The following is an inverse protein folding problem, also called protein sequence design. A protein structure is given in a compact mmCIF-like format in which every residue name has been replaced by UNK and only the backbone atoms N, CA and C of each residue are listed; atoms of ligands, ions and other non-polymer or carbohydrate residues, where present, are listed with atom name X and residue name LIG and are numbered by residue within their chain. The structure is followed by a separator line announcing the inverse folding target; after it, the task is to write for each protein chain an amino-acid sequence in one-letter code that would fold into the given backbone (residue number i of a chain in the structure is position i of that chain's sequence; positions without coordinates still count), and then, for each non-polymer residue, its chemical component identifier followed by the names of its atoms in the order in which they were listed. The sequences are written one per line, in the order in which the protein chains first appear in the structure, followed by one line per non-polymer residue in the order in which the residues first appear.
data_IF_774697922393
#
_entry.id   IF_774697922393
#
_cell.length_a   1.000
_cell.length_b   1.000
_cell.length_c   1.000
_cell.angle_alpha   90.00
_cell.angle_beta   90.00
_cell.angle_gamma   90.00
#
_symmetry.space_group_name_H-M   'P 1'
#
loop_
_entity.id
_entity.type
_entity.pdbx_description
1 polymer ?
#
# COMPACT_ATOMS: atom_id res chain seq x y z
N UNK A 1 -25.74 1.52 -20.11
CA UNK A 1 -25.04 0.93 -20.99
C UNK A 1 -23.91 0.05 -19.97
N UNK A 2 -24.09 -1.20 -20.12
CA UNK A 2 -23.17 -1.98 -19.72
C UNK A 2 -21.89 -2.54 -20.79
N UNK A 3 -20.62 -1.38 -20.49
CA UNK A 3 -19.95 -1.52 -21.17
C UNK A 3 -19.06 -2.57 -20.41
N UNK A 4 -18.91 -3.80 -21.06
CA UNK A 4 -17.59 -4.87 -20.66
C UNK A 4 -16.35 -3.98 -20.52
N UNK A 5 -15.51 -5.04 -19.61
CA UNK A 5 -13.97 -4.67 -19.76
C UNK A 5 -13.36 -5.25 -21.13
N UNK A 6 -14.22 -5.99 -21.65
CA UNK A 6 -13.93 -6.48 -23.62
C UNK A 6 -14.22 -5.22 -24.28
N UNK A 7 -14.92 -4.53 -24.36
CA UNK A 7 -15.10 -3.14 -25.24
C UNK A 7 -14.83 -1.91 -24.44
N UNK A 8 -13.98 -1.93 -23.43
CA UNK A 8 -12.89 -0.76 -22.95
C UNK A 8 -11.60 -1.19 -23.81
N UNK A 9 -10.81 -0.29 -24.52
CA UNK A 9 -10.04 -0.37 -24.97
C UNK A 9 -8.93 -0.79 -23.88
N UNK A 10 -7.51 0.04 -24.22
CA UNK A 10 -6.21 -0.29 -23.25
C UNK A 10 -6.90 0.77 -22.28
N UNK A 11 -6.35 0.08 -20.90
CA UNK A 11 -6.50 1.10 -20.00
C UNK A 11 -4.91 1.97 -19.29
N UNK A 12 -5.02 3.09 -19.44
CA UNK A 12 -3.84 3.47 -18.49
C UNK A 12 -3.95 4.16 -17.41
N UNK A 13 -2.85 3.59 -16.40
CA UNK A 13 -2.55 4.23 -15.28
C UNK A 13 -1.47 4.74 -15.17
N UNK A 14 -1.37 6.02 -15.20
CA UNK A 14 -0.68 7.37 -14.68
C UNK A 14 0.30 7.17 -13.42
N UNK A 15 0.98 6.59 -12.93
CA UNK A 15 2.08 6.54 -11.43
C UNK A 15 2.81 7.84 -11.45
N UNK A 16 2.63 8.62 -10.05
CA UNK A 16 3.16 9.14 -9.65
C UNK A 16 3.29 9.22 -8.63
N UNK A 17 4.41 9.14 -7.49
CA UNK A 17 4.68 10.09 -6.41
C UNK A 17 4.31 11.36 -5.41
N UNK A 18 4.45 12.42 -6.78
CA UNK A 18 4.48 13.79 -5.65
C UNK A 18 2.69 14.39 -6.58
N UNK A 19 1.83 15.15 -5.77
CA UNK A 19 0.70 15.72 -5.74
C UNK A 19 1.09 16.48 -7.17
N UNK A 20 2.23 17.51 -7.14
CA UNK A 20 2.34 18.16 -8.52
C UNK A 20 2.08 17.68 -9.87
N UNK A 21 2.68 16.40 -9.90
CA UNK A 21 2.58 15.80 -10.82
C UNK A 21 1.12 15.75 -11.31
N UNK A 22 0.76 14.81 -10.32
CA UNK A 22 -0.76 14.68 -10.43
C UNK A 22 -1.70 15.38 -11.09
N UNK A 23 -1.41 16.84 -10.69
CA UNK A 23 -2.28 17.93 -11.06
C UNK A 23 -1.65 18.13 -12.95
N UNK A 24 -0.58 18.08 -13.32
CA UNK A 24 0.10 18.15 -14.69
C UNK A 24 -0.50 17.00 -15.26
N UNK A 25 -0.66 15.75 -15.41
CA UNK A 25 -1.77 14.64 -15.40
C UNK A 25 -2.68 15.06 -15.91
N UNK A 26 -3.41 15.32 -14.78
CA UNK A 26 -5.07 15.64 -15.20
C UNK A 26 -5.17 16.50 -15.83
N UNK A 27 -4.31 18.36 -16.00
CA UNK A 27 -4.60 19.03 -16.77
C UNK A 27 -4.23 19.09 -17.85
N UNK A 28 -3.29 17.73 -18.59
CA UNK A 28 -2.91 17.21 -20.22
C UNK A 28 -4.06 16.90 -20.21
N UNK A 29 -4.58 15.77 -19.68
CA UNK A 29 -5.50 15.24 -19.77
C UNK A 29 -7.07 15.84 -19.91
N UNK A 30 -6.88 17.23 -19.68
CA UNK A 30 -8.12 18.05 -19.85
C UNK A 30 -7.89 18.61 -21.00
N UNK A 31 -6.92 19.39 -21.45
CA UNK A 31 -6.32 19.55 -22.60
C UNK A 31 -6.57 18.67 -23.56
N UNK A 32 -6.14 17.47 -23.86
CA UNK A 32 -6.98 16.31 -24.42
C UNK A 32 -8.37 16.31 -24.62
N UNK A 33 -8.98 16.36 -23.86
CA UNK A 33 -10.35 16.42 -23.42
C UNK A 33 -11.22 17.51 -24.88
N UNK A 34 -10.34 18.97 -24.32
CA UNK A 34 -10.99 20.35 -25.00
C UNK A 34 -10.62 19.80 -27.15
N UNK A 35 -9.63 18.99 -27.18
CA UNK A 35 -9.52 18.59 -28.53
C UNK A 35 -10.26 17.72 -28.77
N UNK A 36 -11.06 17.03 -27.90
CA UNK A 36 -12.29 15.93 -28.85
C UNK A 36 -11.67 14.22 -28.11
N UNK A 37 -10.81 14.63 -27.13
CA UNK A 37 -10.52 13.48 -26.39
C UNK A 37 -12.20 12.53 -25.26
N UNK A 38 -12.66 11.60 -26.36
CA UNK A 38 -13.52 10.74 -25.20
C UNK A 38 -12.85 9.63 -24.36
N UNK A 39 -12.30 10.20 -23.44
CA UNK A 39 -11.69 9.61 -22.15
C UNK A 39 -11.68 9.63 -20.29
N UNK A 40 -12.31 8.63 -19.80
CA UNK A 40 -13.15 9.12 -18.73
C UNK A 40 -11.36 8.67 -17.52
N UNK A 41 -11.25 9.55 -16.74
CA UNK A 41 -10.18 9.28 -15.69
C UNK A 41 -10.78 9.62 -14.03
N UNK A 42 -10.21 8.49 -13.26
CA UNK A 42 -9.98 8.56 -11.87
C UNK A 42 -9.10 9.00 -11.07
N UNK A 43 -9.05 9.90 -10.23
CA UNK A 43 -7.75 10.63 -9.43
C UNK A 43 -8.18 9.54 -7.82
N UNK A 44 -6.91 8.63 -7.87
CA UNK A 44 -6.93 7.56 -6.40
C UNK A 44 -6.11 8.45 -5.75
N UNK A 45 -6.45 9.27 -4.23
CA UNK A 45 -5.40 9.44 -3.57
C UNK A 45 -5.47 8.85 -2.25
N UNK A 46 -4.76 8.57 -1.20
CA UNK A 46 -4.87 7.79 -0.07
C UNK A 46 -6.12 8.57 0.96
N UNK A 47 -6.44 8.00 1.49
CA UNK A 47 -8.07 7.92 2.30
C UNK A 47 -7.64 8.63 3.63
N UNK A 48 -6.84 9.02 4.07
CA UNK A 48 -6.58 10.20 4.88
C UNK A 48 -6.43 11.61 4.44
N UNK A 49 -6.06 11.41 2.95
CA UNK A 49 -6.04 12.83 2.28
C UNK A 49 -7.18 13.08 1.18
N UNK A 50 -8.30 12.03 1.52
CA UNK A 50 -9.94 12.32 0.45
C UNK A 50 -10.97 12.39 1.81
N UNK A 51 -10.87 11.73 3.03
CA UNK A 51 -12.02 11.00 4.11
C UNK A 51 -12.09 12.85 4.44
N UNK A 52 -13.82 12.64 4.56
CA UNK A 52 -14.39 13.99 4.49
C UNK A 52 -14.48 14.32 6.39
N UNK A 53 -14.32 13.05 6.89
CA UNK A 53 -13.70 13.44 8.89
C UNK A 53 -12.77 13.85 8.91
N UNK A 54 -12.94 14.26 9.89
CA UNK A 54 -11.50 14.71 11.05
C UNK A 54 -10.95 13.80 11.10
N UNK A 55 -11.17 12.78 11.65
CA UNK A 55 -10.81 11.80 11.79
C UNK A 55 -10.93 10.29 10.97
N UNK A 56 -10.38 9.48 10.33
CA UNK A 56 -10.17 8.58 9.64
C UNK A 56 -10.68 7.60 10.54
N UNK A 57 -12.16 6.73 11.03
CA UNK A 57 -13.00 5.55 11.19
C UNK A 57 -13.95 5.50 10.33
N UNK A 58 -13.93 4.01 9.80
CA UNK A 58 -14.16 3.48 8.74
C UNK A 58 -15.30 2.60 9.22
N UNK A 59 -15.74 2.60 10.63
CA UNK A 59 -16.91 2.22 11.56
C UNK A 59 -18.31 2.77 11.00
N UNK A 60 -19.04 1.89 10.42
CA UNK A 60 -20.31 2.08 10.05
C UNK A 60 -20.91 2.69 10.96
N UNK A 61 -21.09 2.50 12.47
CA UNK A 61 -21.76 2.98 13.82
C UNK A 61 -20.77 4.45 13.74
N UNK A 62 -19.85 4.97 13.64
CA UNK A 62 -19.15 6.12 13.32
C UNK A 62 -18.86 6.61 12.32
N UNK A 63 -18.76 6.42 11.20
CA UNK A 63 -19.12 7.21 9.89
C UNK A 63 -20.33 7.09 8.92
N UNK A 64 -20.90 8.11 8.63
CA UNK A 64 -21.94 8.31 8.45
C UNK A 64 -22.08 7.82 6.75
N UNK A 65 -20.54 7.90 6.09
CA UNK A 65 -19.99 8.27 4.89
C UNK A 65 -19.94 6.18 4.42
N UNK A 66 -19.85 5.70 5.94
CA UNK A 66 -19.88 4.42 5.54
C UNK A 66 -21.02 3.69 5.86
N UNK A 67 -21.53 4.22 6.78
CA UNK A 67 -23.25 3.67 6.78
C UNK A 67 -24.07 3.46 5.63
N UNK A 68 -24.56 2.45 5.40
CA UNK A 68 -24.95 2.43 4.09
C UNK A 68 -24.50 2.52 2.61
N UNK A 69 -23.62 2.32 2.57
CA UNK A 69 -22.81 2.24 1.81
C UNK A 69 -22.75 1.65 0.46
N UNK A 70 -22.93 0.60 0.29
CA UNK A 70 -22.98 -0.33 -0.85
C UNK A 70 -25.23 -0.13 -1.43
N UNK A 71 -25.98 0.53 -0.38
CA UNK A 71 -27.43 0.79 -0.52
C UNK A 71 -27.15 2.22 -1.73
N UNK A 72 -26.51 3.09 -1.46
CA UNK A 72 -26.60 4.27 -2.03
C UNK A 72 -25.54 4.32 -2.96
N UNK A 73 -24.16 3.27 -3.18
CA UNK A 73 -23.07 3.72 -4.16
C UNK A 73 -23.57 3.11 -5.67
N UNK A 74 -24.44 2.46 -5.92
CA UNK A 74 -25.06 2.61 -7.73
C UNK A 74 -25.55 3.39 -8.46
N UNK A 75 -26.16 4.09 -7.50
CA UNK A 75 -26.67 5.18 -8.18
C UNK A 75 -25.95 6.60 -7.87
N UNK A 76 -24.87 6.68 -7.06
CA UNK A 76 -23.96 7.70 -7.40
C UNK A 76 -23.41 7.41 -8.11
N UNK A 77 -22.14 6.24 -8.39
CA UNK A 77 -21.48 5.57 -9.59
C UNK A 77 -22.46 6.09 -10.95
N UNK A 78 -23.42 6.13 -11.15
CA UNK A 78 -24.03 6.20 -12.09
C UNK A 78 -24.30 8.14 -12.92
N UNK A 79 -24.76 8.72 -11.69
CA UNK A 79 -24.86 9.80 -12.24
C UNK A 79 -23.31 10.56 -11.95
N UNK A 80 -22.55 10.19 -11.30
CA UNK A 80 -20.90 10.79 -11.55
C UNK A 80 -20.75 10.13 -13.48
N UNK A 81 -21.19 9.44 -13.56
CA UNK A 81 -20.63 8.79 -15.13
C UNK A 81 -21.47 8.83 -15.95
N UNK A 82 -22.54 10.07 -15.78
CA UNK A 82 -23.59 10.58 -16.70
C UNK A 82 -23.25 12.02 -17.00
N UNK A 83 -22.47 12.37 -15.99
CA UNK A 83 -21.97 13.73 -15.47
C UNK A 83 -20.37 14.14 -15.75
N UNK A 84 -19.55 13.32 -15.51
CA UNK A 84 -18.30 13.56 -15.34
C UNK A 84 -17.27 12.86 -16.57
N UNK A 85 -16.27 12.82 -16.63
CA UNK A 85 -14.86 12.84 -17.36
C UNK A 85 -13.85 12.44 -16.51
N UNK A 86 -13.53 13.89 -15.57
CA UNK A 86 -12.28 14.06 -15.20
C UNK A 86 -13.13 13.67 -13.46
N UNK A 87 -12.82 12.55 -12.88
CA UNK A 87 -13.09 12.12 -11.56
C UNK A 87 -12.16 12.59 -10.76
N UNK A 88 -11.83 14.01 -10.19
CA UNK A 88 -10.89 14.40 -9.18
C UNK A 88 -11.21 14.23 -7.82
N UNK A 89 -10.49 14.34 -7.04
CA UNK A 89 -10.46 14.43 -5.62
C UNK A 89 -11.47 15.26 -5.42
N UNK A 90 -11.49 16.66 -5.86
CA UNK A 90 -13.13 17.29 -5.70
C UNK A 90 -14.18 16.81 -5.86
N UNK A 91 -14.47 16.43 -7.15
CA UNK A 91 -15.45 16.09 -7.36
C UNK A 91 -16.38 14.26 -6.54
N UNK A 92 -14.96 13.78 -6.08
CA UNK A 92 -15.48 12.51 -5.34
C UNK A 92 -15.87 13.03 -3.84
N UNK A 93 -15.23 13.77 -3.40
CA UNK A 93 -15.55 14.41 -2.62
C UNK A 93 -17.24 15.13 -2.07
N UNK A 94 -17.10 16.00 -3.56
CA UNK A 94 -18.44 16.83 -3.68
C UNK A 94 -19.88 15.55 -3.86
N UNK A 95 -19.40 14.69 -4.07
CA UNK A 95 -20.67 13.34 -4.34
C UNK A 95 -20.65 12.45 -3.10
N UNK A 96 -19.59 12.44 -2.21
CA UNK A 96 -19.58 11.83 -1.26
C UNK A 96 -20.34 12.74 -0.48
N UNK A 97 -19.96 14.07 0.01
CA UNK A 97 -21.26 14.83 1.03
C UNK A 97 -22.07 14.60 0.55
N UNK A 98 -22.36 15.13 -0.74
CA UNK A 98 -24.12 15.08 -1.32
C UNK A 98 -25.01 13.85 -1.02
N UNK A 99 -24.19 12.09 -1.53
CA UNK A 99 -24.68 11.46 -1.01
C UNK A 99 -24.77 10.73 0.11
N UNK A 100 -23.78 11.15 0.56
CA UNK A 100 -23.59 10.36 2.02
C UNK A 100 -22.58 9.48 2.01
N UNK A 101 -21.91 8.88 1.05
CA UNK A 101 -20.74 7.91 0.68
C UNK A 101 -19.39 8.23 0.41
N UNK A 102 -18.65 7.03 1.14
CA UNK A 102 -17.41 7.43 0.86
C UNK A 102 -16.41 7.22 0.00
N UNK A 103 -15.71 8.61 -0.40
CA UNK A 103 -15.24 9.21 -1.27
C UNK A 103 -14.19 8.39 -2.30
N UNK A 104 -13.56 7.79 -1.15
CA UNK A 104 -12.42 6.43 -1.28
C UNK A 104 -12.77 5.28 -1.94
N UNK A 105 -13.87 4.66 -1.31
CA UNK A 105 -14.43 3.50 -1.57
C UNK A 105 -15.45 4.06 -2.96
N UNK A 106 -15.49 5.00 -3.50
CA UNK A 106 -16.58 5.32 -4.56
C UNK A 106 -15.56 5.19 -5.43
N UNK A 107 -14.44 6.35 -5.04
CA UNK A 107 -13.01 6.04 -6.27
C UNK A 107 -12.77 4.84 -6.62
N UNK A 108 -12.77 3.52 -5.71
CA UNK A 108 -12.00 2.19 -6.08
C UNK A 108 -13.35 1.50 -6.73
N UNK A 109 -14.48 2.11 -6.79
CA UNK A 109 -15.48 1.39 -7.41
C UNK A 109 -15.80 1.96 -8.77
N UNK A 110 -15.16 3.15 -8.62
CA UNK A 110 -15.52 3.84 -10.22
C UNK A 110 -14.13 3.41 -11.09
N UNK A 111 -13.27 2.59 -10.46
CA UNK A 111 -12.52 2.47 -11.58
C UNK A 111 -12.49 1.66 -12.66
N UNK A 112 -13.40 0.40 -12.21
CA UNK A 112 -13.92 -0.33 -13.31
C UNK A 112 -14.56 0.20 -14.47
N UNK A 113 -15.28 1.82 -14.50
CA UNK A 113 -15.53 2.40 -15.09
C UNK A 113 -14.74 3.24 -15.51
N UNK A 114 -13.75 3.16 -15.30
CA UNK A 114 -12.53 4.37 -16.33
C UNK A 114 -12.10 3.67 -17.14
N UNK A 115 -11.36 5.08 -18.08
CA UNK A 115 -10.54 4.62 -18.91
C UNK A 115 -8.99 4.48 -18.68
N UNK A 116 -8.86 4.86 -17.21
CA UNK A 116 -7.29 5.89 -17.06
C UNK A 116 -7.78 6.05 -15.31
N UNK A 117 -6.71 5.58 -14.68
CA UNK A 117 -6.11 6.33 -12.90
C UNK A 117 -4.74 6.47 -13.13
N UNK A 118 -5.07 7.82 -12.37
CA UNK A 118 -4.14 8.53 -11.26
C UNK A 118 -3.89 8.50 -10.46
N UNK A 119 -2.85 7.79 -10.30
CA UNK A 119 -2.71 7.37 -8.47
C UNK A 119 -0.98 7.07 -8.24
N UNK A 120 -0.56 6.91 -6.98
CA UNK A 120 0.75 6.67 -6.53
C UNK A 120 1.22 5.03 -6.75
N UNK A 121 2.11 5.03 -6.70
CA UNK A 121 3.19 3.61 -6.56
C UNK A 121 2.56 2.85 -5.97
N UNK A 122 2.43 3.34 -4.55
CA UNK A 122 2.01 2.00 -4.02
C UNK A 122 0.65 1.15 -4.10
N UNK A 123 -0.42 2.34 -5.20
CA UNK A 123 -1.15 1.29 -5.36
C UNK A 123 -1.25 0.12 -6.40
N UNK A 124 0.01 0.33 -7.07
CA UNK A 124 0.21 -0.53 -7.89
C UNK A 124 1.34 -1.80 -7.39
N UNK A 125 2.37 -0.84 -6.78
CA UNK A 125 4.02 -1.83 -6.65
C UNK A 125 3.61 -2.38 -4.86
N UNK A 126 2.82 -1.88 -4.02
CA UNK A 126 2.91 -2.33 -2.69
C UNK A 126 2.06 -3.51 -3.12
N UNK A 127 2.60 -4.73 -1.77
CA UNK A 127 1.86 -6.20 -2.20
C UNK A 127 1.06 -6.03 -1.15
N UNK A 128 0.61 -4.96 -0.66
CA UNK A 128 -0.83 -4.81 0.46
C UNK A 128 -2.22 -4.37 -0.19
N UNK A 129 -1.97 -3.41 -1.31
CA UNK A 129 -2.75 -2.39 -1.72
C UNK A 129 -3.47 -3.10 -2.28
N UNK A 130 -5.20 -3.00 -2.45
CA UNK A 130 -6.02 -3.13 -3.49
C UNK A 130 -6.06 -3.34 -4.97
N UNK A 131 -5.23 -2.57 -5.40
CA UNK A 131 -5.39 -2.31 -7.20
C UNK A 131 -4.70 -3.82 -7.15
N UNK A 132 -3.64 -4.63 -6.86
CA UNK A 132 -3.06 -5.92 -7.44
C UNK A 132 -4.35 -6.56 -7.79
N UNK A 133 -5.50 -6.47 -7.19
CA UNK A 133 -6.33 -7.57 -7.68
C UNK A 133 -7.14 -6.78 -9.21
N UNK A 134 -6.85 -5.86 -9.17
CA UNK A 134 -7.59 -5.30 -10.58
C UNK A 134 -6.34 -5.45 -11.55
N UNK A 135 -5.43 -5.47 -11.65
CA UNK A 135 -4.08 -6.06 -12.13
C UNK A 135 -3.80 -7.50 -12.91
N UNK A 136 -4.54 -7.89 -11.83
CA UNK A 136 -4.40 -9.34 -11.49
C UNK A 136 -5.60 -10.03 -12.50
N UNK A 137 -6.52 -9.54 -12.64
CA UNK A 137 -7.95 -9.52 -13.78
C UNK A 137 -7.78 -8.91 -15.00
N UNK A 138 -6.98 -8.60 -15.14
CA UNK A 138 -7.37 -7.53 -16.32
C UNK A 138 -5.72 -7.15 -17.20
N UNK A 139 -5.02 -7.70 -16.53
CA UNK A 139 -3.36 -6.59 -16.35
C UNK A 139 -2.75 -6.72 -18.34
N UNK A 140 -3.60 -7.27 -18.88
CA UNK A 140 -2.77 -7.51 -20.37
C UNK A 140 -3.35 -6.17 -21.43
N UNK A 141 -4.98 -5.59 -20.45
CA UNK A 141 -4.97 -4.49 -21.03
C UNK A 141 -5.28 -3.36 -20.48
N UNK A 142 -3.73 -3.77 -19.60
CA UNK A 142 -3.40 -2.21 -19.05
C UNK A 142 -1.77 -1.66 -19.43
N UNK A 143 -1.89 -0.30 -19.83
CA UNK A 143 -0.57 0.15 -19.67
C UNK A 143 -0.11 0.99 -18.32
N UNK A 144 1.42 1.00 -17.96
CA UNK A 144 1.55 1.77 -17.12
C UNK A 144 2.66 3.14 -17.74
N UNK A 145 2.22 4.18 -16.82
CA UNK A 145 3.15 5.35 -17.12
C UNK A 145 3.46 5.91 -15.92
N UNK A 146 4.88 5.46 -16.05
CA UNK A 146 5.53 5.74 -14.62
C UNK A 146 6.39 7.21 -14.62
N UNK A 147 5.68 8.30 -13.91
CA UNK A 147 6.44 9.04 -13.51
C UNK A 147 7.42 9.33 -12.66
N UNK A 148 8.25 10.35 -12.91
CA UNK A 148 9.96 10.40 -11.96
C UNK A 148 9.88 8.87 -11.52
N UNK A 149 10.31 8.04 -12.42
CA UNK A 149 10.69 6.56 -12.15
C UNK A 149 11.64 6.35 -11.53
N UNK A 150 12.80 7.06 -11.50
CA UNK A 150 13.99 7.33 -10.41
C UNK A 150 13.92 6.67 -9.05
N UNK A 151 12.48 7.11 -8.87
CA UNK A 151 12.20 7.29 -7.46
C UNK A 151 11.33 5.90 -6.49
N UNK A 152 11.00 5.10 -7.81
CA UNK A 152 10.53 4.37 -7.64
C UNK A 152 11.54 2.76 -7.16
N UNK A 153 12.87 2.98 -6.99
CA UNK A 153 13.89 2.30 -6.70
C UNK A 153 13.70 2.02 -5.14
N UNK A 154 14.10 3.22 -4.77
CA UNK A 154 13.92 2.95 -3.08
C UNK A 154 12.60 3.28 -2.97
N UNK A 155 11.19 3.59 -3.37
CA UNK A 155 10.21 3.51 -2.72
C UNK A 155 9.72 1.85 -2.83
N UNK A 156 10.41 1.11 -3.89
CA UNK A 156 10.34 -0.27 -4.36
C UNK A 156 10.70 -1.21 -2.91
N UNK A 157 11.96 -0.73 -2.28
CA UNK A 157 12.71 -0.89 -1.32
C UNK A 157 11.74 -0.87 -0.47
N UNK A 158 11.56 0.37 0.15
CA UNK A 158 10.51 0.45 1.46
C UNK A 158 8.83 -0.40 1.28
N UNK A 159 8.48 -0.26 -0.03
CA UNK A 159 7.40 -1.50 -0.18
C UNK A 159 7.56 -2.47 0.48
N UNK A 160 8.49 -3.15 0.36
CA UNK A 160 8.73 -4.77 -0.04
C UNK A 160 9.90 -4.78 1.75
N UNK A 161 10.11 -4.12 2.21
CA UNK A 161 10.67 -3.84 3.56
C UNK A 161 9.95 -3.75 4.90
N UNK A 162 10.15 -4.99 5.66
CA UNK A 162 9.03 -4.75 7.00
C UNK A 162 9.99 -4.61 8.31
N UNK A 163 9.25 -3.70 9.19
CA UNK A 163 10.41 -3.48 10.87
C UNK A 163 9.40 -3.76 11.76
N UNK A 164 9.62 -4.36 12.93
CA UNK A 164 8.80 -4.71 14.01
C UNK A 164 9.87 -3.74 15.18
N UNK A 165 9.67 -3.08 16.00
CA UNK A 165 10.12 -2.42 16.64
C UNK A 165 9.72 -3.45 18.59
N UNK A 166 10.72 -3.93 19.04
CA UNK A 166 10.08 -4.29 20.52
C UNK A 166 9.14 -3.14 21.44
N UNK A 167 9.87 -2.36 21.05
CA UNK A 167 9.29 -1.00 22.38
C UNK A 167 7.35 -1.07 22.10
N UNK A 168 6.92 -1.27 20.70
CA UNK A 168 5.66 -1.19 20.81
C UNK A 168 5.41 -2.38 21.24
N UNK A 169 5.22 -3.67 20.83
CA UNK A 169 5.34 -4.68 21.93
C UNK A 169 5.18 -4.32 23.65
N UNK A 170 6.17 -3.71 23.95
CA UNK A 170 6.46 -3.70 25.18
C UNK A 170 5.44 -2.48 25.77
N UNK A 171 5.43 -1.68 25.29
CA UNK A 171 3.73 -0.59 25.51
C UNK A 171 2.74 -1.26 26.01
N UNK A 172 2.10 -2.51 24.68
CA UNK A 172 0.70 -3.13 24.95
C UNK A 172 0.96 -4.25 25.81
N UNK A 173 2.45 -4.78 26.38
CA UNK A 173 2.01 -5.44 27.28
C UNK A 173 1.75 -5.15 28.68
N UNK A 174 2.69 -3.77 29.16
CA UNK A 174 2.61 -3.25 30.01
C UNK A 174 0.81 -3.08 30.46
N UNK A 175 0.03 -2.81 29.42
CA UNK A 175 -1.33 -1.87 28.98
C UNK A 175 -2.33 -3.42 29.27
N UNK A 176 -1.72 -4.70 28.77
CA UNK A 176 -2.59 -5.84 28.98
C UNK A 176 -2.25 -6.10 30.54
N UNK A 177 -1.53 -5.88 31.04
CA UNK A 177 -1.28 -7.06 32.05
C UNK A 177 -2.52 -6.79 33.04
N UNK A 178 -2.70 -8.00 33.59
CA UNK A 178 -4.11 -7.90 34.55
C UNK A 178 -5.24 -7.71 34.11
N UNK A 179 -5.14 -7.36 32.55
CA UNK A 179 -6.52 -7.31 31.90
C UNK A 179 -7.17 -8.02 30.63
N UNK A 180 -6.28 -8.83 30.26
CA UNK A 180 -6.18 -9.72 28.97
C UNK A 180 -5.15 -10.46 29.10
N UNK A 181 -5.30 -11.83 29.92
CA UNK A 181 -3.88 -12.47 29.85
C UNK A 181 -3.25 -13.63 28.61
N UNK A 182 -4.54 -13.76 28.13
CA UNK A 182 -3.96 -14.64 26.85
C UNK A 182 -2.93 -13.24 25.58
N UNK A 183 -3.56 -11.98 25.65
CA UNK A 183 -2.85 -11.37 24.57
C UNK A 183 -1.16 -10.83 25.49
N UNK A 184 -1.48 -11.14 26.77
CA UNK A 184 -0.16 -10.15 27.67
C UNK A 184 0.46 -11.92 27.61
N UNK A 185 0.11 -12.81 27.61
CA UNK A 185 0.86 -14.15 27.60
C UNK A 185 1.62 -14.26 26.05
N UNK A 186 1.27 -14.22 25.11
CA UNK A 186 1.41 -13.42 23.94
C UNK A 186 2.70 -12.91 23.65
N UNK A 187 2.17 -11.50 24.16
CA UNK A 187 3.44 -10.73 23.98
C UNK A 187 4.38 -10.91 25.28
N UNK A 188 4.34 -11.69 26.16
CA UNK A 188 5.64 -12.14 26.77
C UNK A 188 6.59 -13.27 26.02
N UNK A 189 6.01 -13.73 25.35
CA UNK A 189 7.02 -14.72 24.22
C UNK A 189 7.62 -13.97 23.39
N UNK A 190 6.72 -12.80 22.54
CA UNK A 190 7.63 -11.71 21.19
C UNK A 190 8.50 -10.75 22.61
N UNK A 191 8.23 -10.82 23.69
CA UNK A 191 9.28 -10.06 24.69
C UNK A 191 11.02 -10.94 24.81
N UNK A 192 10.57 -12.66 24.98
CA UNK A 192 11.63 -13.18 25.22
C UNK A 192 12.17 -13.24 23.34
N UNK A 193 12.00 -13.50 22.75
CA UNK A 193 12.72 -13.33 22.06
C UNK A 193 13.62 -12.27 21.41
N UNK A 194 12.82 -10.73 21.46
CA UNK A 194 13.41 -9.25 21.58
C UNK A 194 14.68 -9.82 22.56
N UNK A 195 14.89 -10.30 24.03
CA UNK A 195 15.66 -9.79 24.23
C UNK A 195 16.95 -11.09 24.05
N UNK A 196 16.65 -11.92 23.28
CA UNK A 196 17.49 -12.55 23.08
C UNK A 196 18.15 -12.17 21.62
N UNK A 197 17.55 -11.83 20.94
CA UNK A 197 18.07 -10.59 19.93
C UNK A 197 18.84 -9.74 20.18
N UNK A 198 18.81 -8.85 21.36
CA UNK A 198 19.15 -8.15 21.98
C UNK A 198 20.48 -8.51 22.80
N UNK A 199 20.85 -9.67 23.23
CA UNK A 199 22.17 -10.09 23.79
C UNK A 199 22.68 -10.52 22.57
N UNK A 200 22.47 -10.85 21.25
CA UNK A 200 22.85 -11.36 20.03
C UNK A 200 23.79 -9.63 19.78
N UNK A 201 22.48 -8.64 19.95
CA UNK A 201 23.22 -7.24 19.44
C UNK A 201 24.61 -6.84 20.10
N UNK A 202 24.07 -7.23 21.14
CA UNK A 202 25.15 -6.55 22.19
C UNK A 202 26.78 -7.28 22.24
N UNK A 203 26.62 -8.39 21.46
CA UNK A 203 27.57 -9.03 21.52
C UNK A 203 28.67 -8.77 20.43
N UNK A 204 28.08 -8.36 19.49
CA UNK A 204 28.51 -7.58 18.41
C UNK A 204 29.21 -6.39 18.63
N UNK A 205 30.77 -5.76 18.25
CA UNK A 205 31.08 -4.40 18.25
C UNK A 205 30.22 -3.76 17.98
N UNK A 206 29.43 -3.59 16.80
CA UNK A 206 28.54 -2.65 16.01
C UNK A 206 27.11 -2.47 16.64
N UNK A 207 26.82 -2.95 17.34
CA UNK A 207 25.59 -3.29 18.02
C UNK A 207 24.00 -3.33 16.61
N UNK A 208 24.67 -4.09 15.93
CA UNK A 208 23.92 -4.53 15.16
C UNK A 208 24.30 -5.87 14.66
N UNK A 209 23.78 -7.01 13.55
CA UNK A 209 23.93 -7.77 12.59
C UNK A 209 22.80 -8.01 11.69
N UNK A 210 23.30 -8.95 10.84
CA UNK A 210 22.37 -9.52 9.54
C UNK A 210 23.13 -10.82 9.13
N UNK A 211 22.15 -11.45 8.57
CA UNK A 211 22.02 -12.51 8.50
C UNK A 211 20.67 -13.14 6.75
N UNK A 212 21.20 -13.94 5.86
CA UNK A 212 20.48 -14.39 5.20
C UNK A 212 19.42 -15.34 5.76
N UNK A 213 19.35 -15.35 7.01
CA UNK A 213 18.53 -17.05 7.42
C UNK A 213 17.25 -15.99 7.68
N UNK A 214 16.30 -16.52 7.52
CA UNK A 214 14.78 -16.05 7.65
C UNK A 214 14.42 -16.10 9.25
N UNK A 215 13.81 -14.96 9.83
CA UNK A 215 13.46 -15.05 11.07
C UNK A 215 12.23 -15.90 11.39
N UNK A 216 12.06 -17.13 11.24
CA UNK A 216 10.94 -18.18 11.30
C UNK A 216 10.32 -18.26 12.52
N UNK A 217 11.00 -17.86 13.25
CA UNK A 217 10.48 -18.52 15.19
C UNK A 217 9.63 -16.83 15.02
N UNK A 218 9.68 -15.73 15.01
CA UNK A 218 9.19 -14.62 15.17
C UNK A 218 7.49 -14.60 14.30
N UNK A 219 7.44 -15.25 13.12
CA UNK A 219 6.16 -15.87 12.77
C UNK A 219 5.26 -16.41 13.59
N UNK A 220 5.67 -17.39 14.00
CA UNK A 220 4.94 -17.98 14.64
C UNK A 220 4.24 -17.40 15.41
N UNK A 221 4.95 -16.31 16.50
CA UNK A 221 4.86 -15.59 17.84
C UNK A 221 4.32 -14.24 17.04
N UNK A 222 4.20 -14.17 15.88
CA UNK A 222 3.31 -12.92 15.62
C UNK A 222 2.14 -13.40 14.99
N UNK A 223 1.93 -14.72 14.58
CA UNK A 223 0.24 -15.22 14.42
C UNK A 223 -0.52 -15.62 15.30
N UNK A 224 0.44 -15.92 16.12
CA UNK A 224 -0.78 -16.34 17.80
C UNK A 224 -0.91 -15.03 17.93
N UNK A 225 -0.36 -13.72 18.10
CA UNK A 225 -0.89 -12.25 18.80
C UNK A 225 -1.75 -12.03 17.85
N UNK A 226 -1.80 -11.84 16.74
CA UNK A 226 -2.55 -11.73 15.88
C UNK A 226 -4.03 -12.36 15.94
N UNK A 227 -3.97 -13.92 16.33
CA UNK A 227 -5.20 -14.37 16.72
C UNK A 227 -5.50 -14.29 17.86
N UNK A 228 -4.93 -13.87 18.99
CA UNK A 228 -5.01 -13.76 20.11
C UNK A 228 -6.06 -12.14 19.96
N UNK A 229 -5.45 -11.20 19.17
CA UNK A 229 -6.26 -9.77 18.80
C UNK A 229 -7.14 -9.96 18.42
N UNK A 230 -7.80 -10.85 17.15
CA UNK A 230 -8.66 -10.64 16.56
C UNK A 230 -10.17 -11.61 17.45
N UNK A 231 -9.68 -12.16 18.18
CA UNK A 231 -10.24 -12.48 19.71
C UNK A 231 -10.67 -11.21 20.26
N UNK A 232 -9.75 -10.83 20.97
CA UNK A 232 -10.51 -9.88 21.53
C UNK A 232 -10.91 -8.67 21.01
N UNK A 233 -10.69 -8.54 20.13
CA UNK A 233 -10.94 -7.05 19.09
C UNK A 233 -12.74 -7.15 18.73
N UNK A 234 -13.04 -8.85 18.52
CA UNK A 234 -14.01 -9.10 18.23
C UNK A 234 -15.31 -8.76 19.29
N UNK A 235 -14.59 -9.09 20.68
CA UNK A 235 -15.36 -9.05 21.82
C UNK A 235 -15.91 -7.69 21.90
N UNK A 236 -15.48 -6.26 21.09
CA UNK A 236 -15.98 -5.30 21.37
C UNK A 236 -15.77 -4.47 22.50
N UNK A 237 -14.92 -4.95 23.57
CA UNK A 237 -14.03 -4.50 24.93
C UNK A 237 -13.59 -2.62 24.71
N UNK A 238 -14.24 -2.11 24.98
CA UNK A 238 -13.55 -0.70 25.03
C UNK A 238 -12.30 -0.47 25.96
N UNK A 239 -11.11 -1.16 25.41
CA UNK A 239 -9.38 -0.11 26.51
C UNK A 239 -9.24 0.58 25.94
N UNK A 240 -8.01 1.73 26.43
CA UNK A 240 -7.34 2.64 25.77
C UNK A 240 -6.49 2.12 24.85
N UNK A 241 -6.29 0.69 24.97
CA UNK A 241 -4.88 0.41 23.69
C UNK A 241 -5.47 -0.25 22.98
N UNK A 242 -6.95 0.19 23.22
CA UNK A 242 -7.50 -0.63 21.24
C UNK A 242 -7.02 -0.11 20.03
N UNK A 243 -6.47 0.98 19.93
CA UNK A 243 -5.91 2.14 18.92
C UNK A 243 -4.65 1.25 18.85
N UNK A 244 -4.01 1.11 19.95
CA UNK A 244 -2.07 0.41 19.57
C UNK A 244 -2.03 -0.57 19.28
N UNK A 245 -3.69 -1.49 19.59
CA UNK A 245 -3.32 -3.17 19.57
C UNK A 245 -3.59 -3.53 17.89
N UNK A 246 -4.64 -1.98 17.73
CA UNK A 246 -4.77 -2.39 16.38
C UNK A 246 -3.68 -1.74 15.26
N UNK A 247 -3.04 -0.95 15.36
CA UNK A 247 -1.67 -0.39 15.06
C UNK A 247 -0.86 -1.23 14.70
N UNK A 248 -0.13 -2.32 15.65
CA UNK A 248 0.44 -3.05 16.34
C UNK A 248 0.37 -4.45 15.47
N UNK A 249 -1.49 -4.56 15.39
CA UNK A 249 -1.67 -5.72 14.11
C UNK A 249 -1.33 -5.72 12.99
N UNK A 250 -1.16 -4.00 12.29
CA UNK A 250 -1.44 -3.99 11.00
C UNK A 250 0.03 -4.04 10.75
N UNK A 251 0.82 -3.50 11.89
CA UNK A 251 2.94 -4.17 11.55
C UNK A 251 3.04 -5.46 12.24
N UNK A 252 2.29 -6.11 12.50
CA UNK A 252 2.67 -7.87 12.65
C UNK A 252 2.01 -8.00 10.98
N UNK A 253 0.91 -7.67 10.60
CA UNK A 253 0.01 -8.40 9.03
C UNK A 253 1.11 -7.91 7.90
N UNK A 254 1.70 -6.59 8.38
CA UNK A 254 2.56 -6.32 7.10
C UNK A 254 3.98 -7.13 7.29
N UNK A 255 4.74 -7.30 8.42
CA UNK A 255 5.81 -8.23 8.67
C UNK A 255 5.19 -9.37 7.64
N UNK A 256 4.20 -10.22 8.21
CA UNK A 256 4.26 -11.31 7.68
C UNK A 256 3.53 -11.67 5.90
N UNK A 257 3.19 -10.56 5.76
CA UNK A 257 3.08 -10.43 4.22
C UNK A 257 4.19 -10.21 3.54
N UNK A 258 5.20 -9.49 4.22
CA UNK A 258 6.95 -9.40 3.65
C UNK A 258 7.10 -10.81 3.56
N UNK A 259 7.15 -11.21 4.88
CA UNK A 259 7.57 -12.62 5.25
C UNK A 259 7.89 -13.77 3.77
N UNK A 260 6.23 -13.52 3.90
CA UNK A 260 5.70 -14.76 2.41
C UNK A 260 6.82 -14.31 1.13
N UNK A 261 7.37 -13.50 1.04
CA UNK A 261 8.35 -12.93 -0.41
C UNK A 261 9.81 -12.51 -0.13
N UNK A 262 9.89 -13.48 1.11
CA UNK A 262 11.83 -13.43 1.61
C UNK A 262 12.06 -14.46 0.64
N UNK A 263 13.30 -14.23 -0.10
CA UNK A 263 13.91 -14.86 -1.37
C UNK A 263 15.38 -14.67 -1.24
N UNK A 264 16.48 -14.31 -2.74
CA UNK A 264 17.85 -13.94 -2.31
C UNK A 264 17.81 -12.46 -2.31
N UNK A 265 16.57 -11.76 -2.36
CA UNK A 265 17.06 -10.20 -1.95
C UNK A 265 17.25 -9.76 -0.93
N UNK A 266 16.86 -10.37 -0.28
CA UNK A 266 16.24 -10.42 1.38
C UNK A 266 17.54 -10.43 2.35
N UNK A 267 17.26 -9.52 3.57
CA UNK A 267 18.59 -9.82 4.61
C UNK A 267 17.25 -9.66 5.44
N UNK A 268 17.67 -10.66 7.04
CA UNK A 268 17.48 -10.24 8.25
C UNK A 268 18.41 -9.30 8.68
N UNK A 269 17.63 -7.95 9.56
CA UNK A 269 18.35 -7.06 9.43
C UNK A 269 18.05 -7.00 11.47
N UNK A 270 18.86 -6.83 12.53
CA UNK A 270 18.31 -6.89 14.08
C UNK A 270 19.45 -5.72 14.26
N UNK A 271 19.06 -4.21 14.68
CA UNK A 271 20.02 -3.32 15.50
C UNK A 271 19.07 -3.01 17.16
N UNK A 272 20.56 -2.66 17.49
CA UNK A 272 20.10 -1.53 18.77
C UNK A 272 20.24 -0.18 18.59
N UNK A 273 18.70 0.30 18.46
CA UNK A 273 18.45 1.97 17.79
C UNK A 273 17.91 2.07 19.22
N UNK A 274 18.61 3.25 19.93
CA UNK A 274 18.06 4.43 20.68
C UNK A 274 17.59 3.80 21.79
N UNK A 275 18.66 2.53 22.30
CA UNK A 275 18.05 1.60 23.62
C UNK A 275 16.87 0.83 23.69
N UNK A 276 15.96 0.86 21.89
CA UNK A 276 15.27 -0.30 20.93
C UNK A 276 15.79 -1.22 20.33
N UNK A 277 15.02 -2.61 20.12
CA UNK A 277 15.63 -3.24 19.17
C UNK A 277 15.00 -3.36 18.04
N UNK A 278 14.92 -2.74 16.83
CA UNK A 278 14.88 -3.32 15.63
C UNK A 278 14.38 -4.16 14.82
N UNK A 279 13.92 -5.10 14.67
CA UNK A 279 13.92 -6.72 13.53
C UNK A 279 13.07 -5.88 12.20
N UNK A 280 14.23 -6.47 11.06
CA UNK A 280 13.84 -5.97 9.89
C UNK A 280 14.35 -7.20 8.91
N UNK A 281 13.12 -6.99 7.83
CA UNK A 281 13.32 -7.99 6.52
C UNK A 281 13.34 -6.61 5.64
N UNK A 282 14.40 -6.67 4.99
CA UNK A 282 15.23 -5.43 4.39
C UNK A 282 15.21 -6.17 2.51
N UNK A 283 14.56 -5.75 2.05
CA UNK A 283 14.63 -5.44 0.25
C UNK A 283 15.81 -4.97 -0.14
N UNK A 284 16.83 -5.35 -0.25
CA UNK A 284 17.77 -4.77 -0.89
C UNK A 284 17.53 -4.80 -2.42
N UNK A 285 17.22 -5.41 -3.23
CA UNK A 285 16.66 -5.21 -4.46
C UNK A 285 15.13 -5.58 -4.77
N UNK A 286 14.29 -4.98 -5.05
CA UNK A 286 13.43 -4.78 -5.39
C UNK A 286 12.71 -5.32 -6.82
N UNK A 287 13.48 -5.36 -7.89
CA UNK A 287 14.00 -5.30 -9.54
C UNK A 287 12.79 -6.03 -9.88
N UNK A 288 13.14 -8.02 -9.18
CA UNK A 288 12.25 -8.79 -9.10
C UNK A 288 10.45 -9.09 -8.90
N UNK A 289 10.36 -8.17 -8.18
CA UNK A 289 8.98 -7.66 -7.50
C UNK A 289 8.41 -6.75 -8.56
N UNK A 290 9.31 -5.71 -8.75
CA UNK A 290 8.44 -4.49 -10.11
C UNK A 290 8.88 -5.47 -10.97
N UNK A 291 9.77 -6.18 -11.41
CA UNK A 291 8.81 -7.09 -12.76
C UNK A 291 8.28 -8.10 -12.89
N UNK A 292 7.77 -8.63 -11.90
CA UNK A 292 6.59 -9.53 -11.42
C UNK A 292 5.39 -8.61 -11.83
N UNK A 293 5.47 -7.61 -11.70
CA UNK A 293 4.00 -6.93 -11.94
C UNK A 293 4.22 -5.70 -13.35
N UNK A 294 5.77 -5.65 -13.45
CA UNK A 294 5.82 -4.82 -15.09
C UNK A 294 4.98 -5.83 -16.07
N UNK A 295 5.21 -7.44 -15.38
CA UNK A 295 5.19 -8.79 -16.77
C UNK A 295 4.09 -9.16 -17.09
N UNK A 296 2.67 -8.42 -15.72
CA UNK A 296 1.51 -8.93 -15.73
C UNK A 296 0.66 -7.95 -16.66
N UNK A 297 1.52 -6.48 -17.36
CA UNK A 297 0.67 -5.68 -18.08
C UNK A 297 0.90 -5.73 -19.77
N UNK A 298 0.48 -5.23 -20.33
CA UNK A 298 0.69 -4.76 -21.99
C UNK A 298 1.98 -4.02 -22.27
N UNK A 299 2.11 -3.25 -21.36
CA UNK A 299 3.40 -2.48 -21.61
C UNK A 299 3.44 -1.73 -20.05
N UNK A 300 5.02 -0.90 -19.97
CA UNK A 300 5.03 -0.35 -18.89
C UNK A 300 6.52 0.45 -19.32
N UNK A 301 5.88 2.44 -19.48
CA UNK A 301 6.93 3.28 -19.77
C UNK A 301 7.75 4.27 -18.57
N UNK A 302 8.77 3.81 -18.31
CA UNK A 302 9.29 4.50 -17.16
C UNK A 302 9.99 5.65 -17.75
N UNK A 303 9.37 7.04 -17.40
CA UNK A 303 9.84 8.11 -17.35
C UNK A 303 10.22 9.15 -16.53
N UNK A 304 11.65 9.97 -16.83
CA UNK A 304 12.41 10.59 -15.48
C UNK A 304 13.04 11.52 -16.04
N UNK A 305 13.29 12.69 -15.57
CA UNK A 305 14.85 13.45 -15.99
C UNK A 305 15.92 13.13 -15.63
N UNK A 306 16.32 12.41 -14.77
CA UNK A 306 17.40 11.62 -14.10
C UNK A 306 17.38 10.19 -14.40
N UNK A 307 17.05 9.68 -15.24
CA UNK A 307 17.26 8.11 -15.02
C UNK A 307 18.71 7.83 -15.70
N UNK A 308 19.53 8.52 -15.43
CA UNK A 308 21.14 8.17 -15.55
C UNK A 308 21.95 8.12 -14.30
N UNK A 309 22.54 6.98 -14.51
CA UNK A 309 22.86 5.98 -15.54
C UNK A 309 21.86 4.67 -16.37
N UNK A 310 21.42 4.44 -17.17
CA UNK A 310 20.09 3.46 -17.46
C UNK A 310 20.31 2.35 -17.22
N UNK A 311 21.92 1.86 -17.91
CA UNK A 311 22.29 0.41 -17.19
C UNK A 311 21.55 -0.03 -15.58
N UNK A 312 21.98 0.90 -14.78
CA UNK A 312 21.44 0.89 -13.63
C UNK A 312 20.09 0.60 -13.25
N UNK A 313 19.44 1.55 -13.72
CA UNK A 313 17.85 1.91 -13.52
C UNK A 313 16.83 0.37 -14.13
N UNK A 314 17.57 0.45 -15.28
CA UNK A 314 16.80 -0.86 -15.73
C UNK A 314 17.05 -2.44 -15.16
N UNK A 315 18.03 -2.37 -14.72
CA UNK A 315 18.32 -3.14 -13.69
C UNK A 315 17.58 -3.40 -12.63
N UNK A 316 17.51 -2.11 -11.76
CA UNK A 316 17.04 -2.02 -10.86
C UNK A 316 15.23 -1.98 -10.71
N UNK A 317 14.85 -1.82 -11.91
CA UNK A 317 13.48 -1.57 -12.14
C UNK A 317 13.08 -3.32 -12.97
N UNK A 318 13.39 -3.87 -12.72
CA UNK A 318 12.93 -5.11 -13.18
C UNK A 318 13.28 -5.09 -14.43
N UNK A 319 14.21 -4.04 -15.70
CA UNK A 319 14.51 -4.60 -17.03
C UNK A 319 15.36 -5.19 -17.77
N UNK A 320 15.32 -5.30 -19.01
CA UNK A 320 16.26 -5.94 -19.74
C UNK A 320 17.09 -5.58 -20.72
N UNK A 321 17.81 -6.22 -21.32
CA UNK A 321 18.76 -5.41 -22.23
C UNK A 321 18.18 -4.93 -23.80
N UNK A 322 17.07 -5.87 -23.91
CA UNK A 322 16.33 -5.66 -24.96
C UNK A 322 15.06 -4.44 -24.72
N UNK A 323 15.05 -4.21 -23.90
CA UNK A 323 13.48 -2.79 -23.27
C UNK A 323 14.02 -1.68 -24.23
N UNK A 324 13.40 -0.96 -25.43
CA UNK A 324 13.75 0.13 -25.71
C UNK A 324 13.97 1.59 -24.82
N UNK A 325 14.90 2.25 -25.70
CA UNK A 325 15.41 3.46 -25.02
C UNK A 325 15.26 4.45 -25.48
N UNK A 326 15.04 5.68 -25.17
CA UNK A 326 14.39 6.62 -25.55
C UNK A 326 15.19 8.10 -24.95
N UNK A 327 16.02 8.99 -25.17
CA UNK A 327 16.35 10.16 -24.79
C UNK A 327 15.96 11.23 -25.74
N UNK A 328 15.31 12.07 -24.98
CA UNK A 328 14.25 13.15 -25.41
C UNK A 328 15.44 14.66 -25.30
#
# INVERSE_FOLDING_TARGET
PTRRSSDLGERIFYLTAKNVNRKVAEETLEKLRDKGLIYRTVTLVAKDKICINDKVSCNPDDCIYAKGYYDKVKNVIYSILMSEYSISREILCEFGEKYEVCPFELALDLINWSDGLICDYNYIFDPRVYLRRVLDESGKDNILLIDESHNLVDRGRDMYTARLLKSKFMQLRKETKGKCPTLYKALNKINSFFIEEKRICESEDKGYYYTKDEPKEIYKLLRNLMKEADEFLTQGDKYSFNEDLLELYFDCSKFLTISELYGEEYFTYVELKNDDVELCIYCVNPSEKIKGIVDKVKASIFFSATLEPFHYFIKSLGGSSDDYRIRL
#
